data_IF_193889449843
#
_entry.id   IF_193889449843
#
_cell.length_a   1.000
_cell.length_b   1.000
_cell.length_c   1.000
_cell.angle_alpha   90.00
_cell.angle_beta   90.00
_cell.angle_gamma   90.00
#
_symmetry.space_group_name_H-M   'P 1'
#
loop_
_entity.id
_entity.type
_entity.pdbx_description
1 polymer ?
#
# COMPACT_ATOMS: atom_id res chain seq x y z
N UNK A 1 -21.36 -31.43 54.06
CA UNK A 1 -21.18 -31.11 52.40
C UNK A 1 -20.63 -32.31 51.70
N UNK A 2 -20.66 -32.89 50.36
CA UNK A 2 -20.55 -33.18 49.55
C UNK A 2 -20.07 -32.65 48.78
N UNK A 3 -18.63 -32.90 48.14
CA UNK A 3 -17.99 -32.58 47.45
C UNK A 3 -17.76 -33.46 45.91
N UNK A 4 -18.89 -33.01 44.84
CA UNK A 4 -19.09 -33.47 43.75
C UNK A 4 -17.50 -33.47 42.85
N UNK A 5 -16.72 -34.39 42.66
CA UNK A 5 -15.87 -34.57 41.63
C UNK A 5 -16.00 -34.73 40.38
N UNK A 6 -15.75 -34.06 39.79
CA UNK A 6 -16.20 -33.96 38.38
C UNK A 6 -14.88 -34.45 37.45
N UNK A 7 -15.17 -35.56 36.43
CA UNK A 7 -14.41 -35.59 35.73
C UNK A 7 -14.65 -35.97 34.10
N UNK A 8 -13.07 -34.76 33.64
CA UNK A 8 -13.93 -34.28 32.12
C UNK A 8 -13.12 -34.99 31.30
N UNK A 9 -13.82 -35.52 30.14
CA UNK A 9 -13.71 -36.52 29.04
C UNK A 9 -13.74 -35.85 28.06
N UNK A 10 -12.44 -35.53 27.06
CA UNK A 10 -12.41 -35.37 26.11
C UNK A 10 -13.52 -35.51 24.46
N UNK A 11 -13.76 -34.63 24.20
CA UNK A 11 -14.91 -34.09 23.06
C UNK A 11 -16.60 -34.48 23.76
N UNK A 12 -16.94 -33.70 24.80
CA UNK A 12 -18.10 -34.05 25.45
C UNK A 12 -18.13 -32.74 26.04
N UNK A 13 -19.49 -32.00 26.09
CA UNK A 13 -19.60 -30.94 26.66
C UNK A 13 -20.12 -31.36 28.52
N UNK A 14 -19.67 -30.87 29.40
CA UNK A 14 -19.75 -31.36 30.69
C UNK A 14 -20.26 -30.76 31.59
N UNK A 15 -20.75 -30.00 31.32
CA UNK A 15 -22.10 -28.74 31.97
C UNK A 15 -22.99 -28.52 31.28
N UNK A 16 -24.22 -28.31 31.94
CA UNK A 16 -25.38 -27.93 31.41
C UNK A 16 -26.22 -27.12 32.73
N UNK A 17 -25.37 -27.00 33.84
CA UNK A 17 -25.88 -26.30 35.24
C UNK A 17 -24.36 -25.71 35.33
N UNK A 18 -24.15 -23.75 35.94
CA UNK A 18 -23.16 -23.44 35.84
C UNK A 18 -23.02 -23.88 37.25
N UNK A 19 -21.73 -23.70 37.63
CA UNK A 19 -21.25 -23.93 38.79
C UNK A 19 -19.71 -23.21 39.70
N UNK A 20 -20.32 -22.51 40.37
CA UNK A 20 -19.21 -21.20 41.56
C UNK A 20 -17.60 -22.21 41.72
N UNK A 21 -16.76 -21.65 40.94
CA UNK A 21 -15.53 -22.38 41.21
C UNK A 21 -14.59 -21.43 42.21
N UNK A 22 -14.23 -21.19 43.68
CA UNK A 22 -13.63 -20.70 44.12
C UNK A 22 -12.21 -20.32 43.77
N UNK A 23 -12.36 -19.09 43.89
CA UNK A 23 -11.12 -18.42 42.66
C UNK A 23 -9.63 -18.51 43.77
N UNK A 24 -9.24 -19.97 42.98
CA UNK A 24 -7.95 -20.40 43.53
C UNK A 24 -6.79 -18.84 43.41
N UNK A 25 -5.74 -18.71 44.57
CA UNK A 25 -4.53 -17.63 44.35
C UNK A 25 -3.75 -17.56 43.11
N UNK A 26 -4.15 -18.44 42.24
CA UNK A 26 -2.85 -18.81 41.14
C UNK A 26 -3.76 -18.30 39.97
N UNK A 27 -3.38 -16.94 39.37
CA UNK A 27 -3.45 -16.23 37.95
C UNK A 27 -3.05 -17.44 37.11
N UNK A 28 -4.31 -17.99 35.98
CA UNK A 28 -3.84 -18.08 34.69
C UNK A 28 -4.32 -17.72 33.71
N UNK A 29 -2.83 -17.03 33.23
CA UNK A 29 -3.10 -15.86 32.36
C UNK A 29 -1.31 -15.64 31.76
N UNK A 30 -1.31 -14.76 30.35
CA UNK A 30 -0.11 -14.67 29.98
C UNK A 30 0.94 -13.60 31.52
N UNK A 31 1.90 -14.03 31.78
CA UNK A 31 2.98 -12.97 32.50
C UNK A 31 2.73 -11.59 31.91
N UNK A 32 2.17 -10.75 33.05
CA UNK A 32 1.97 -9.24 32.61
C UNK A 32 3.49 -8.72 32.48
N UNK A 33 3.04 -7.44 32.01
CA UNK A 33 5.00 -7.23 30.86
C UNK A 33 6.11 -7.29 31.88
N UNK A 34 6.82 -7.94 31.00
CA UNK A 34 7.83 -8.36 31.73
C UNK A 34 8.76 -6.86 31.10
N UNK A 35 9.28 -6.04 32.18
CA UNK A 35 9.89 -4.47 31.72
C UNK A 35 11.55 -5.07 31.42
N UNK A 36 11.70 -6.64 31.53
CA UNK A 36 13.43 -6.86 31.20
C UNK A 36 13.27 -7.54 29.92
N UNK A 37 12.32 -7.45 29.63
CA UNK A 37 12.59 -7.62 27.74
C UNK A 37 13.34 -6.55 26.89
N UNK A 38 13.64 -5.42 27.38
CA UNK A 38 13.94 -4.17 26.62
C UNK A 38 15.72 -4.69 27.09
N UNK A 39 16.56 -5.04 25.86
CA UNK A 39 17.93 -4.28 25.60
C UNK A 39 18.05 -2.76 25.71
N UNK A 40 19.30 -2.72 27.10
CA UNK A 40 19.30 -1.23 27.11
C UNK A 40 19.42 -0.74 25.93
N UNK A 41 19.00 1.02 25.51
CA UNK A 41 18.73 1.78 24.46
C UNK A 41 20.23 1.75 23.99
N UNK A 42 20.50 1.68 22.75
CA UNK A 42 21.01 2.33 21.71
C UNK A 42 21.88 3.56 22.62
N UNK A 43 23.12 3.06 23.09
CA UNK A 43 24.19 4.25 23.43
C UNK A 43 23.80 5.48 22.26
N UNK A 44 23.92 6.20 22.18
CA UNK A 44 23.44 7.85 21.71
C UNK A 44 24.92 8.07 21.44
N UNK A 45 25.56 7.92 20.55
CA UNK A 45 26.61 8.24 19.62
C UNK A 45 26.24 9.89 19.36
N UNK A 46 27.01 11.23 20.47
CA UNK A 46 27.15 12.03 20.02
C UNK A 46 28.62 12.41 19.21
N UNK A 47 28.09 12.69 18.26
CA UNK A 47 29.28 13.24 16.65
C UNK A 47 29.98 14.27 17.49
N UNK A 48 28.88 15.67 17.94
CA UNK A 48 29.69 16.40 18.82
C UNK A 48 31.10 16.20 20.01
N UNK A 49 31.56 14.72 20.54
CA UNK A 49 32.22 14.84 21.85
C UNK A 49 33.75 13.45 20.73
N UNK A 50 33.09 13.51 19.73
CA UNK A 50 34.14 12.54 18.39
C UNK A 50 34.86 13.47 17.46
N UNK A 51 34.34 14.86 17.62
CA UNK A 51 35.55 16.12 16.58
C UNK A 51 34.83 17.13 17.85
N UNK A 52 35.57 17.84 18.52
CA UNK A 52 35.61 18.77 18.97
C UNK A 52 35.38 19.86 18.44
N UNK A 53 36.36 20.27 17.30
CA UNK A 53 36.27 21.25 15.85
C UNK A 53 35.52 20.76 15.03
N UNK A 54 34.47 20.03 14.75
CA UNK A 54 33.74 19.63 13.80
C UNK A 54 32.69 20.85 13.82
N UNK A 55 33.12 22.38 13.80
CA UNK A 55 31.70 23.27 13.56
C UNK A 55 30.69 22.80 12.44
N UNK A 56 29.23 22.33 12.92
CA UNK A 56 28.59 22.43 11.94
C UNK A 56 27.96 23.37 11.33
N UNK A 57 28.57 24.42 11.19
CA UNK A 57 28.55 25.65 9.76
C UNK A 57 29.54 25.43 8.80
N UNK A 58 30.72 24.67 9.63
CA UNK A 58 31.83 24.89 8.55
C UNK A 58 32.06 24.32 7.02
N UNK A 59 30.82 24.10 6.59
CA UNK A 59 30.41 23.36 5.56
C UNK A 59 28.91 24.02 4.64
N UNK A 60 28.32 24.59 5.74
CA UNK A 60 27.22 25.26 4.70
C UNK A 60 27.27 26.40 4.02
N UNK A 61 27.52 26.70 2.51
CA UNK A 61 27.84 27.30 1.76
C UNK A 61 26.70 28.80 2.01
N UNK A 62 27.47 29.79 2.23
CA UNK A 62 26.37 31.04 2.56
C UNK A 62 25.53 31.16 1.34
N UNK A 63 24.16 31.54 1.25
CA UNK A 63 23.38 32.19 0.36
C UNK A 63 23.68 32.74 -0.96
N UNK A 64 24.51 32.91 -2.15
CA UNK A 64 24.53 33.46 -3.09
C UNK A 64 23.62 34.05 -3.84
N UNK A 65 23.37 35.13 -4.13
CA UNK A 65 22.70 35.53 -4.91
C UNK A 65 22.79 34.98 -6.52
N UNK A 66 21.90 34.65 -7.06
CA UNK A 66 21.89 34.44 -8.65
C UNK A 66 22.36 35.32 -9.56
N UNK A 67 23.34 34.92 -10.21
CA UNK A 67 24.21 36.10 -11.36
C UNK A 67 22.59 35.94 -12.37
N UNK A 68 22.78 37.12 -13.21
CA UNK A 68 22.00 37.46 -14.32
C UNK A 68 21.52 36.58 -15.11
N UNK A 69 22.38 35.83 -15.29
CA UNK A 69 22.64 34.93 -16.50
C UNK A 69 21.47 33.45 -15.54
N UNK A 70 22.02 33.16 -14.71
CA UNK A 70 21.15 32.34 -13.98
C UNK A 70 19.99 32.34 -13.98
N UNK A 71 19.44 34.05 -13.41
CA UNK A 71 17.95 34.13 -13.27
C UNK A 71 17.65 34.17 -14.22
N UNK A 72 18.02 34.07 -15.18
CA UNK A 72 17.41 33.92 -17.03
C UNK A 72 17.44 32.87 -17.46
N UNK A 73 18.11 31.64 -17.18
CA UNK A 73 17.83 29.89 -17.23
C UNK A 73 17.01 29.91 -16.30
N UNK A 74 16.79 29.85 -15.37
CA UNK A 74 16.09 29.63 -14.40
C UNK A 74 14.48 30.30 -14.43
N UNK A 75 13.99 31.03 -15.25
CA UNK A 75 13.06 32.03 -15.49
C UNK A 75 12.36 31.29 -16.87
N UNK A 76 13.44 31.18 -18.14
CA UNK A 76 12.72 29.85 -19.01
C UNK A 76 12.43 28.69 -18.83
N UNK A 77 12.84 28.29 -17.64
CA UNK A 77 12.91 26.68 -16.81
C UNK A 77 10.98 26.75 -16.63
N UNK A 78 10.90 28.04 -15.39
CA UNK A 78 9.60 28.18 -14.59
C UNK A 78 8.44 28.89 -15.64
N UNK A 79 8.66 29.14 -16.99
CA UNK A 79 7.92 29.39 -17.47
C UNK A 79 7.60 28.48 -19.73
N UNK A 80 8.50 27.53 -18.86
CA UNK A 80 8.48 26.75 -20.15
C UNK A 80 7.23 25.70 -19.67
N UNK A 81 5.99 25.78 -20.44
CA UNK A 81 4.94 24.63 -20.30
C UNK A 81 5.12 23.67 -20.08
N UNK A 82 5.00 23.02 -18.75
CA UNK A 82 5.08 21.65 -18.47
C UNK A 82 3.85 21.11 -19.40
N UNK A 83 4.26 20.62 -20.32
CA UNK A 83 3.15 19.48 -21.19
C UNK A 83 3.23 18.54 -20.40
N UNK A 84 1.72 18.04 -19.93
CA UNK A 84 1.52 17.03 -19.07
C UNK A 84 1.81 15.29 -19.78
N UNK A 85 2.54 14.93 -19.36
CA UNK A 85 3.22 13.87 -19.92
C UNK A 85 2.74 13.15 -20.57
N UNK A 86 2.13 12.97 -21.97
CA UNK A 86 1.25 11.44 -21.89
C UNK A 86 1.31 10.47 -21.62
N UNK A 87 0.34 9.83 -22.02
CA UNK A 87 0.76 7.98 -21.37
C UNK A 87 1.53 7.93 -22.45
N UNK A 88 2.74 7.15 -21.76
CA UNK A 88 3.46 6.21 -22.94
C UNK A 88 2.93 5.08 -22.83
N UNK A 89 2.52 4.78 -21.59
CA UNK A 89 1.88 3.44 -21.75
C UNK A 89 0.63 2.34 -22.20
N UNK A 90 0.72 1.68 -22.77
CA UNK A 90 -0.64 1.17 -23.42
C UNK A 90 -1.16 0.26 -22.46
N UNK A 91 -2.68 0.45 -22.28
CA UNK A 91 -3.47 -0.69 -21.70
C UNK A 91 -2.81 -2.23 -21.69
N UNK A 92 -2.76 -2.90 -20.31
CA UNK A 92 -2.47 -3.96 -20.23
C UNK A 92 -4.07 -5.09 -19.63
N UNK A 93 -4.12 -5.80 -20.80
CA UNK A 93 -4.78 -6.97 -19.63
C UNK A 93 -4.24 -8.50 -19.80
N UNK A 94 -4.58 -9.10 -18.58
CA UNK A 94 -4.48 -10.16 -18.57
C UNK A 94 -5.12 -11.52 -19.31
N UNK A 95 -4.15 -12.30 -19.92
CA UNK A 95 -5.03 -13.06 -20.60
C UNK A 95 -5.48 -14.47 -20.59
N UNK A 96 -6.15 -14.41 -18.39
CA UNK A 96 -7.14 -14.29 -18.11
C UNK A 96 -8.28 -14.48 -18.47
N UNK A 97 -7.92 -12.94 -18.26
CA UNK A 97 -9.47 -12.26 -18.45
C UNK A 97 -9.52 -12.08 -19.99
N UNK A 98 -8.78 -12.67 -20.87
CA UNK A 98 -9.05 -12.68 -22.36
C UNK A 98 -9.91 -14.23 -22.62
N UNK A 99 -9.80 -15.21 -21.81
CA UNK A 99 -10.27 -16.32 -22.29
C UNK A 99 -12.36 -17.02 -21.59
N UNK A 100 -12.39 -18.19 -21.84
CA UNK A 100 -13.59 -18.40 -21.63
C UNK A 100 -13.67 -18.65 -20.02
N UNK A 101 -14.79 -17.96 -19.11
CA UNK A 101 -14.65 -17.93 -17.80
C UNK A 101 -15.22 -19.35 -17.12
N UNK A 102 -14.60 -19.32 -15.84
CA UNK A 102 -14.58 -20.27 -15.02
C UNK A 102 -16.10 -20.71 -13.76
N UNK A 103 -16.45 -19.06 -13.84
CA UNK A 103 -16.68 -18.72 -12.68
C UNK A 103 -17.80 -17.15 -12.49
N UNK A 104 -18.73 -16.75 -11.44
CA UNK A 104 -19.28 -15.62 -11.58
C UNK A 104 -18.17 -14.45 -11.07
N UNK A 105 -17.40 -14.69 -10.38
CA UNK A 105 -16.39 -13.26 -9.89
C UNK A 105 -15.64 -12.93 -11.18
N UNK A 106 -14.87 -13.98 -11.62
CA UNK A 106 -14.47 -13.55 -13.01
C UNK A 106 -15.27 -13.10 -14.13
N UNK A 107 -16.70 -13.68 -14.50
CA UNK A 107 -16.94 -13.38 -15.46
C UNK A 107 -17.37 -11.61 -14.96
N UNK A 108 -17.47 -11.12 -13.93
CA UNK A 108 -17.76 -10.05 -13.61
C UNK A 108 -16.41 -9.09 -13.84
N UNK A 109 -15.08 -9.73 -13.50
CA UNK A 109 -14.39 -8.87 -14.25
C UNK A 109 -14.19 -8.79 -15.36
N UNK A 110 -14.23 -10.33 -16.21
CA UNK A 110 -14.23 -9.87 -17.52
C UNK A 110 -15.44 -8.52 -18.25
N UNK A 111 -16.50 -8.80 -17.89
CA UNK A 111 -17.38 -7.84 -18.35
C UNK A 111 -16.76 -6.19 -18.88
N UNK A 112 -16.00 -6.21 -17.51
CA UNK A 112 -15.25 -4.61 -17.28
C UNK A 112 -14.26 -4.86 -18.57
N UNK A 113 -12.77 -5.73 -18.43
CA UNK A 113 -12.25 -5.91 -18.86
C UNK A 113 -12.38 -5.62 -20.68
N UNK A 114 -13.82 -6.48 -21.04
CA UNK A 114 -13.76 -6.38 -22.72
C UNK A 114 -14.69 -5.15 -22.88
N UNK A 115 -15.50 -4.80 -21.98
CA UNK A 115 -16.20 -4.00 -22.25
C UNK A 115 -15.66 -2.50 -21.64
N UNK A 116 -15.58 -1.76 -20.86
CA UNK A 116 -14.94 -0.24 -20.63
C UNK A 116 -13.64 0.03 -20.81
N UNK A 117 -13.06 -1.01 -20.08
CA UNK A 117 -11.71 -1.15 -20.52
C UNK A 117 -10.85 -1.23 -21.80
N UNK A 118 -11.62 -2.18 -22.41
CA UNK A 118 -11.06 -2.05 -24.01
C UNK A 118 -11.63 -0.97 -25.06
N UNK A 119 -12.62 0.04 -24.42
CA UNK A 119 -13.25 0.53 -25.03
C UNK A 119 -12.42 2.39 -24.35
N UNK A 120 -11.42 1.84 -23.89
CA UNK A 120 -10.23 3.27 -23.21
C UNK A 120 -11.66 4.22 -22.06
N UNK A 121 -12.67 3.73 -21.63
CA UNK A 121 -13.70 4.46 -20.61
C UNK A 121 -13.11 4.41 -19.37
N UNK A 122 -12.31 5.20 -19.10
CA UNK A 122 -11.38 5.05 -17.68
C UNK A 122 -12.25 5.44 -16.34
N UNK A 123 -13.35 6.01 -17.18
CA UNK A 123 -14.34 6.69 -15.80
C UNK A 123 -15.19 5.45 -15.44
N UNK A 124 -15.58 5.20 -16.36
CA UNK A 124 -16.91 3.99 -16.47
C UNK A 124 -16.08 2.33 -15.53
N UNK A 125 -14.88 2.35 -15.69
CA UNK A 125 -13.82 1.41 -15.33
C UNK A 125 -13.73 1.57 -13.97
N UNK A 126 -13.20 2.54 -13.32
CA UNK A 126 -13.19 3.07 -11.99
C UNK A 126 -14.54 3.09 -11.30
N UNK A 127 -15.71 3.05 -11.50
CA UNK A 127 -16.86 2.91 -11.40
C UNK A 127 -17.13 1.38 -11.25
N UNK A 128 -17.13 0.78 -12.25
CA UNK A 128 -17.24 -0.75 -11.81
C UNK A 128 -16.49 -1.39 -11.41
N UNK A 129 -15.09 -1.22 -11.21
CA UNK A 129 -13.82 -2.16 -10.64
C UNK A 129 -13.93 -1.15 -8.84
N UNK A 130 -14.17 -0.10 -8.49
CA UNK A 130 -14.31 0.13 -7.16
C UNK A 130 -15.89 -0.61 -6.51
N UNK A 131 -16.79 -0.91 -6.97
CA UNK A 131 -18.07 -1.40 -6.95
C UNK A 131 -17.43 -3.35 -6.67
N UNK A 132 -16.38 -4.02 -7.76
CA UNK A 132 -16.27 -4.61 -7.86
C UNK A 132 -15.51 -4.97 -6.74
N UNK A 133 -14.58 -4.00 -5.81
CA UNK A 133 -13.79 -4.69 -4.91
C UNK A 133 -14.10 -3.71 -3.65
N UNK A 134 -15.87 -3.48 -3.63
CA UNK A 134 -16.11 -3.68 -2.31
C UNK A 134 -17.43 -4.97 -1.74
N UNK A 135 -16.81 -5.55 -3.23
CA UNK A 135 -17.85 -7.10 -2.38
C UNK A 135 -16.73 -7.82 -1.88
N UNK A 136 -16.45 -9.00 -0.81
CA UNK A 136 -15.40 -9.81 -0.80
C UNK A 136 -15.11 -10.99 -2.58
N UNK A 137 -13.63 -10.43 -2.42
CA UNK A 137 -13.26 -11.45 -3.62
C UNK A 137 -11.98 -12.39 -3.41
N UNK A 138 -11.84 -13.34 -4.26
CA UNK A 138 -10.48 -14.25 -3.98
C UNK A 138 -9.40 -13.06 -4.40
N UNK A 139 -8.35 -13.67 -3.57
CA UNK A 139 -7.01 -12.98 -3.55
C UNK A 139 -6.73 -12.54 -4.96
N UNK A 140 -6.61 -13.89 -6.07
CA UNK A 140 -6.03 -13.46 -7.27
C UNK A 140 -7.45 -12.50 -8.26
N UNK A 141 -8.11 -12.58 -7.88
CA UNK A 141 -9.83 -11.87 -8.95
C UNK A 141 -9.09 -10.20 -8.27
N UNK A 142 -9.09 -10.00 -6.72
CA UNK A 142 -8.63 -8.82 -6.23
C UNK A 142 -7.36 -7.83 -6.98
N UNK A 143 -6.47 -8.72 -6.76
CA UNK A 143 -5.40 -8.70 -7.30
C UNK A 143 -5.45 -8.00 -8.72
N UNK A 144 -5.54 -8.30 -9.66
CA UNK A 144 -6.44 -8.47 -10.90
C UNK A 144 -6.68 -7.05 -11.24
N UNK A 145 -8.52 -6.93 -10.52
CA UNK A 145 -9.25 -5.91 -10.33
C UNK A 145 -8.48 -4.73 -9.52
N UNK A 146 -7.75 -4.64 -8.98
CA UNK A 146 -6.58 -3.72 -8.32
C UNK A 146 -5.79 -3.04 -9.36
N UNK A 147 -4.77 -4.26 -10.07
CA UNK A 147 -4.26 -3.74 -11.23
C UNK A 147 -4.60 -3.03 -12.45
N UNK A 148 -6.21 -3.10 -12.85
CA UNK A 148 -6.87 -2.61 -13.69
C UNK A 148 -7.11 -1.26 -13.28
N UNK A 149 -7.73 -1.15 -11.78
CA UNK A 149 -8.06 0.17 -11.77
C UNK A 149 -6.63 1.13 -11.63
N UNK A 150 -5.77 0.50 -11.00
CA UNK A 150 -4.38 1.38 -11.38
C UNK A 150 -4.25 1.81 -12.66
N UNK A 151 -4.45 1.06 -13.55
CA UNK A 151 -4.23 1.29 -14.92
C UNK A 151 -5.09 2.62 -15.49
N UNK A 152 -6.21 2.42 -15.04
CA UNK A 152 -7.76 3.76 -14.86
C UNK A 152 -6.57 4.54 -14.68
N UNK A 153 -6.67 5.07 -13.52
CA UNK A 153 -6.22 6.00 -12.60
C UNK A 153 -4.79 6.63 -13.51
N UNK A 154 -4.08 5.82 -13.66
CA UNK A 154 -3.10 6.17 -14.72
C UNK A 154 -3.27 6.72 -15.88
N UNK A 155 -3.88 6.30 -16.99
CA UNK A 155 -4.92 6.91 -18.15
C UNK A 155 -5.87 8.45 -17.71
N UNK A 156 -6.63 8.15 -16.62
CA UNK A 156 -7.07 9.50 -15.91
C UNK A 156 -6.34 10.83 -15.58
N UNK A 157 -5.06 10.42 -14.91
CA UNK A 157 -3.95 11.54 -14.61
C UNK A 157 -4.50 11.41 -13.60
N UNK A 158 -4.32 10.86 -13.03
CA UNK A 158 -4.38 10.74 -11.20
C UNK A 158 -3.02 9.38 -10.66
N UNK A 159 -2.15 10.16 -11.02
CA UNK A 159 -0.54 9.20 -10.63
C UNK A 159 -0.48 8.48 -9.43
N UNK A 160 -1.17 9.17 -8.23
CA UNK A 160 -1.01 9.53 -7.05
C UNK A 160 -2.07 8.02 -6.37
N UNK A 161 -3.29 8.04 -7.01
CA UNK A 161 -4.35 7.06 -7.05
C UNK A 161 -3.63 5.40 -7.39
N UNK A 162 -3.10 5.90 -8.94
CA UNK A 162 -2.37 4.39 -9.43
C UNK A 162 -1.18 3.71 -9.07
N UNK A 163 -0.60 4.98 -8.17
CA UNK A 163 0.76 4.42 -7.29
C UNK A 163 0.01 3.32 -6.35
N UNK A 164 -0.48 3.90 -5.55
CA UNK A 164 -1.30 3.09 -4.52
C UNK A 164 -1.94 1.54 -5.05
N UNK A 165 -2.75 1.46 -6.15
CA UNK A 165 -3.16 0.57 -6.28
C UNK A 165 -2.03 -0.61 -6.76
N UNK A 166 -0.63 -0.11 -7.45
CA UNK A 166 -0.03 -1.07 -7.98
C UNK A 166 1.06 -1.64 -7.00
N UNK A 167 1.07 -0.58 -5.42
CA UNK A 167 1.43 -0.83 -4.30
C UNK A 167 0.98 -1.93 -3.65
N UNK A 168 -0.66 -2.00 -3.98
CA UNK A 168 -1.67 -3.36 -3.20
C UNK A 168 -1.43 -4.43 -4.11
N UNK A 169 -0.40 -4.24 -5.43
CA UNK A 169 -1.23 -5.49 -6.10
C UNK A 169 0.72 -5.71 -6.30
N UNK A 170 1.39 -5.22 -5.20
CA UNK A 170 3.20 -5.66 -5.71
C UNK A 170 3.33 -7.42 -4.87
N UNK A 171 2.46 -7.47 -4.18
CA UNK A 171 2.52 -8.95 -3.66
C UNK A 171 2.43 -9.89 -4.13
N UNK A 172 1.12 -9.82 -5.27
CA UNK A 172 0.76 -10.91 -6.05
C UNK A 172 1.28 -10.87 -7.34
N UNK A 173 1.66 -9.82 -7.67
CA UNK A 173 2.01 -9.40 -9.40
C UNK A 173 3.18 -8.25 -9.58
N UNK A 174 4.48 -8.64 -8.89
CA UNK A 174 5.96 -7.98 -8.64
C UNK A 174 6.39 -7.37 -10.19
N UNK A 175 6.08 -8.48 -10.93
CA UNK A 175 6.76 -8.11 -12.25
C UNK A 175 6.07 -6.70 -12.64
N UNK A 176 4.59 -7.35 -13.06
CA UNK A 176 3.93 -6.15 -13.57
C UNK A 176 3.61 -4.83 -12.72
N UNK A 177 3.67 -4.80 -11.65
CA UNK A 177 3.27 -3.65 -10.65
C UNK A 177 4.82 -2.65 -10.84
N UNK A 178 5.74 -3.83 -10.42
CA UNK A 178 7.41 -2.93 -10.42
C UNK A 178 7.48 -2.19 -11.79
N UNK A 179 7.00 -2.92 -12.96
CA UNK A 179 6.51 -2.01 -14.33
C UNK A 179 5.76 -0.99 -14.70
N UNK A 180 4.68 -1.01 -14.04
CA UNK A 180 3.91 0.52 -13.69
C UNK A 180 4.77 0.84 -13.14
N UNK A 181 4.84 1.02 -11.31
CA UNK A 181 5.31 1.90 -10.49
C UNK A 181 6.33 2.59 -11.24
N UNK A 182 6.97 2.41 -12.04
CA UNK A 182 8.47 2.84 -12.69
C UNK A 182 7.68 3.90 -13.54
N UNK A 183 6.27 3.66 -14.43
CA UNK A 183 5.98 4.46 -15.77
C UNK A 183 5.01 5.88 -14.98
N UNK A 184 4.51 5.08 -13.21
CA UNK A 184 3.79 6.25 -12.69
C UNK A 184 4.88 7.53 -12.02
N UNK A 185 5.61 6.98 -11.43
CA UNK A 185 6.67 8.08 -10.70
C UNK A 185 7.13 9.20 -11.74
N UNK A 186 7.86 9.09 -12.68
CA UNK A 186 7.66 10.39 -13.30
C UNK A 186 6.70 11.40 -13.56
N UNK A 187 5.36 11.24 -13.94
CA UNK A 187 4.32 11.82 -13.39
C UNK A 187 4.17 11.92 -12.04
N UNK A 188 4.34 11.81 -11.11
CA UNK A 188 4.48 12.25 -9.77
C UNK A 188 5.36 13.24 -9.59
N UNK A 189 6.59 13.18 -9.87
CA UNK A 189 7.43 14.07 -9.84
C UNK A 189 7.00 15.46 -10.18
N UNK A 190 6.58 15.31 -11.63
CA UNK A 190 6.07 16.82 -12.38
C UNK A 190 5.01 17.28 -11.99
N UNK A 191 4.03 16.69 -11.35
CA UNK A 191 2.81 17.25 -10.54
C UNK A 191 3.34 17.72 -8.46
N UNK A 192 4.32 17.71 -8.65
CA UNK A 192 4.93 18.11 -7.20
C UNK A 192 5.50 19.44 -6.87
N UNK A 193 5.62 20.01 -7.95
CA UNK A 193 5.94 21.41 -8.39
C UNK A 193 5.45 22.33 -8.06
N UNK A 194 5.22 23.76 -7.17
CA UNK A 194 4.14 23.86 -6.81
C UNK A 194 4.04 25.31 -7.70
#
# INVERSE_FOLDING_TARGET
MKTGSAVIEKGKNATIVPVEIPAGKYRIGLPGPQNDIRSMPLPLLSIYTAYPHADPGSGIPVPQPLSEGATKAVARWATAPTERAKPDKKPRAFSQDLSTPAGGEEYALKTVVQGPFAHKDWEAVKDQLSKYLSLPRSSASEGRARFYLGQAFYFSGDPRSALFEFLLVQSSYPQEATEWIQAVLPRLLVNAEP
#
